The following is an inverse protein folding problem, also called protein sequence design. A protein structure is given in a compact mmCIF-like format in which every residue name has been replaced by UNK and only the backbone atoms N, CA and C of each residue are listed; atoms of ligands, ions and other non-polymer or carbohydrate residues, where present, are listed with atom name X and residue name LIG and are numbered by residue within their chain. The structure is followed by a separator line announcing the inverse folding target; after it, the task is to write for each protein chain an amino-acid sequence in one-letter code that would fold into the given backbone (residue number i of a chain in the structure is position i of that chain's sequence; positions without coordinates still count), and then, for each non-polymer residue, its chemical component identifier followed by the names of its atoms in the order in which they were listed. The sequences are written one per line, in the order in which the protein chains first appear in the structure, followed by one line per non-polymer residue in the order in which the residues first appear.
data_IF_373879448360
#
_entry.id   IF_373879448360
#
_cell.length_a   1.000
_cell.length_b   1.000
_cell.length_c   1.000
_cell.angle_alpha   90.00
_cell.angle_beta   90.00
_cell.angle_gamma   90.00
#
_symmetry.space_group_name_H-M   'P 1'
#
loop_
_entity.id
_entity.type
_entity.pdbx_description
1 polymer ?
#
# COMPACT_ATOMS: atom_id res chain seq x y z
N UNK A 1 22.46 2.96 -22.66
CA UNK A 1 22.32 4.58 -22.23
C UNK A 1 20.90 4.79 -23.39
N UNK A 2 20.10 4.88 -23.07
CA UNK A 2 19.14 5.22 -24.26
C UNK A 2 18.53 7.00 -23.60
N UNK A 3 18.78 7.71 -24.56
CA UNK A 3 18.27 9.01 -24.82
C UNK A 3 16.64 9.31 -24.85
N UNK A 4 16.34 10.66 -23.80
CA UNK A 4 14.91 10.95 -24.41
C UNK A 4 13.98 11.28 -23.36
N UNK A 5 14.22 12.23 -22.18
CA UNK A 5 13.11 12.18 -21.65
C UNK A 5 12.02 12.54 -21.96
N UNK A 6 10.81 11.57 -21.74
CA UNK A 6 9.50 12.05 -21.39
C UNK A 6 9.56 12.79 -20.28
N UNK A 7 9.24 14.16 -20.19
CA UNK A 7 9.39 14.65 -18.99
C UNK A 7 7.97 14.19 -17.74
N UNK A 8 8.68 13.14 -17.33
CA UNK A 8 7.60 12.50 -16.63
C UNK A 8 8.36 12.67 -15.19
N UNK A 9 7.99 12.89 -14.55
CA UNK A 9 8.32 12.89 -13.09
C UNK A 9 8.94 11.52 -12.68
N UNK A 10 9.96 11.22 -12.80
CA UNK A 10 10.63 9.79 -12.64
C UNK A 10 10.08 9.13 -11.25
N UNK A 11 9.10 8.23 -11.81
CA UNK A 11 8.58 7.23 -10.78
C UNK A 11 9.35 6.19 -10.36
N UNK A 12 9.37 5.95 -9.02
CA UNK A 12 10.48 4.93 -8.44
C UNK A 12 10.58 3.37 -8.88
N UNK A 13 12.02 2.90 -9.87
CA UNK A 13 12.19 1.81 -10.12
C UNK A 13 12.27 0.37 -9.21
N UNK A 14 11.13 -0.38 -9.53
CA UNK A 14 11.34 -1.46 -8.71
C UNK A 14 11.66 -3.10 -9.33
N UNK A 15 12.89 -3.32 -9.36
CA UNK A 15 12.94 -4.51 -9.77
C UNK A 15 12.66 -5.94 -9.03
N UNK A 16 12.08 -6.99 -9.82
CA UNK A 16 12.06 -8.14 -9.16
C UNK A 16 12.86 -9.69 -9.61
N UNK A 17 13.55 -10.19 -8.77
CA UNK A 17 14.53 -11.32 -9.91
C UNK A 17 13.80 -12.16 -8.86
N UNK A 18 12.71 -13.25 -9.97
CA UNK A 18 12.79 -14.76 -9.60
C UNK A 18 13.52 -15.21 -10.56
N UNK A 19 14.02 -16.50 -10.53
CA UNK A 19 15.55 -17.15 -11.30
C UNK A 19 14.85 -17.09 -12.84
N UNK A 20 15.40 -16.44 -13.39
CA UNK A 20 15.09 -17.04 -14.97
C UNK A 20 14.57 -15.56 -16.04
N UNK A 21 13.54 -14.81 -15.45
CA UNK A 21 12.88 -13.24 -15.81
C UNK A 21 13.21 -12.45 -15.45
N UNK A 22 14.19 -11.20 -16.07
CA UNK A 22 14.27 -10.18 -15.31
C UNK A 22 12.89 -9.20 -16.03
N UNK A 23 12.35 -8.75 -14.77
CA UNK A 23 11.36 -7.77 -15.09
C UNK A 23 11.46 -6.20 -14.75
N UNK A 24 11.77 -4.86 -14.88
CA UNK A 24 11.72 -3.53 -14.11
C UNK A 24 10.39 -2.73 -14.25
N UNK A 25 9.66 -2.77 -13.29
CA UNK A 25 8.32 -1.80 -13.26
C UNK A 25 8.77 -0.03 -13.44
N UNK A 26 7.95 0.64 -13.92
CA UNK A 26 7.79 1.82 -13.98
C UNK A 26 6.45 2.76 -13.47
N UNK A 27 6.17 3.19 -12.19
CA UNK A 27 4.87 3.84 -12.44
C UNK A 27 4.62 5.19 -12.63
N UNK A 28 3.26 5.74 -13.01
CA UNK A 28 3.41 7.35 -13.13
C UNK A 28 1.90 7.71 -12.32
N UNK A 29 1.65 8.63 -11.66
CA UNK A 29 0.65 9.48 -11.08
C UNK A 29 -0.15 10.27 -11.72
N UNK A 30 -0.36 10.48 -13.17
CA UNK A 30 -1.16 11.65 -13.61
C UNK A 30 -1.47 11.30 -15.11
N UNK A 31 -0.83 10.58 -15.94
CA UNK A 31 -0.81 9.97 -16.72
C UNK A 31 -2.13 8.81 -17.67
N UNK A 32 -3.24 8.78 -18.08
CA UNK A 32 -3.57 8.50 -18.33
C UNK A 32 -3.27 6.86 -19.18
N UNK A 33 -3.69 5.71 -18.95
CA UNK A 33 -3.07 4.68 -19.89
C UNK A 33 -3.30 5.18 -21.49
N UNK A 34 -4.75 5.59 -22.22
CA UNK A 34 -4.67 5.86 -23.48
C UNK A 34 -3.46 6.70 -24.12
N UNK A 35 -2.52 7.65 -22.78
CA UNK A 35 -1.51 8.92 -22.98
C UNK A 35 -0.35 7.61 -23.57
N UNK A 36 0.31 7.48 -22.37
CA UNK A 36 1.18 5.97 -22.15
C UNK A 36 0.77 5.40 -23.50
N UNK A 37 0.11 3.96 -23.74
CA UNK A 37 -0.50 3.72 -25.29
C UNK A 37 0.33 3.99 -26.23
N UNK A 38 -0.31 5.09 -26.37
CA UNK A 38 -0.51 5.83 -27.44
C UNK A 38 1.28 5.98 -27.88
N UNK A 39 2.04 6.66 -27.02
CA UNK A 39 3.53 6.71 -27.12
C UNK A 39 3.82 5.51 -27.66
N UNK A 40 3.73 4.34 -26.83
CA UNK A 40 4.16 3.21 -27.55
C UNK A 40 3.86 2.70 -28.64
N UNK A 41 2.54 2.74 -29.37
CA UNK A 41 1.80 2.39 -30.54
C UNK A 41 2.60 3.57 -31.33
N UNK A 42 3.08 4.78 -31.21
CA UNK A 42 3.91 5.37 -32.01
C UNK A 42 5.29 4.87 -32.53
N UNK A 43 5.80 4.64 -31.44
CA UNK A 43 7.25 3.96 -31.53
C UNK A 43 7.66 2.82 -31.82
N UNK A 44 6.94 1.86 -31.78
CA UNK A 44 6.62 0.29 -31.50
C UNK A 44 5.91 -0.47 -32.77
N UNK A 45 4.52 0.27 -33.30
CA UNK A 45 3.38 -0.19 -33.53
C UNK A 45 2.46 -0.77 -32.08
N UNK A 46 1.34 -1.56 -32.65
CA UNK A 46 -0.28 -1.90 -32.44
C UNK A 46 0.24 -2.73 -31.42
N UNK A 47 -0.17 -3.31 -29.99
CA UNK A 47 0.06 -3.81 -28.97
C UNK A 47 -0.23 -5.18 -29.91
N UNK A 48 0.68 -6.15 -29.20
CA UNK A 48 0.00 -7.85 -29.45
C UNK A 48 -1.01 -8.65 -28.65
N UNK A 49 -1.19 -7.71 -28.04
CA UNK A 49 -2.24 -8.26 -26.76
C UNK A 49 -3.23 -7.00 -26.42
N UNK A 50 -4.27 -6.40 -26.08
CA UNK A 50 -4.67 -5.66 -25.87
C UNK A 50 -5.89 -6.32 -24.59
N UNK A 51 -6.36 -6.03 -23.44
CA UNK A 51 -7.67 -6.26 -22.49
C UNK A 51 -8.13 -5.63 -21.80
N UNK A 52 -9.63 -5.00 -21.62
CA UNK A 52 -10.41 -4.18 -21.68
C UNK A 52 -11.00 -4.98 -20.18
N UNK A 53 -10.90 -4.99 -19.41
CA UNK A 53 -11.89 -5.78 -17.80
C UNK A 53 -12.74 -4.44 -17.61
N UNK A 54 -13.35 -3.74 -17.92
CA UNK A 54 -14.17 -2.48 -18.29
C UNK A 54 -14.07 -1.34 -16.89
N UNK A 55 -14.21 -2.17 -16.04
CA UNK A 55 -14.17 -1.29 -14.65
C UNK A 55 -12.94 -1.30 -14.00
N UNK A 56 -12.14 -3.15 -13.92
CA UNK A 56 -10.60 -3.58 -14.07
C UNK A 56 -9.85 -3.00 -14.21
N UNK A 57 -9.89 -2.16 -15.52
CA UNK A 57 -9.03 -1.31 -16.31
C UNK A 57 -8.35 -2.10 -17.54
N UNK A 58 -7.34 -1.42 -17.97
CA UNK A 58 -7.33 -1.52 -19.20
C UNK A 58 -5.49 -2.45 -19.26
N UNK A 59 -5.11 -3.19 -20.23
CA UNK A 59 -3.42 -3.17 -20.66
C UNK A 59 -3.22 -3.86 -21.95
N UNK A 60 -2.45 -2.96 -22.16
CA UNK A 60 -1.86 -3.64 -23.66
C UNK A 60 -0.31 -4.50 -23.12
N UNK A 61 -0.06 -5.23 -24.34
CA UNK A 61 1.08 -5.82 -24.15
C UNK A 61 1.90 -5.89 -25.63
N UNK A 62 2.95 -5.28 -25.84
CA UNK A 62 3.91 -4.61 -27.10
C UNK A 62 5.16 -5.93 -26.62
N UNK A 63 5.68 -6.19 -28.09
CA UNK A 63 6.52 -7.56 -27.96
C UNK A 63 7.60 -6.56 -29.02
N UNK A 64 8.67 -6.57 -28.45
CA UNK A 64 10.12 -6.27 -30.12
C UNK A 64 10.57 -7.07 -29.84
N UNK A 65 11.31 -7.57 -31.29
CA UNK A 65 12.62 -8.07 -31.53
C UNK A 65 13.90 -7.86 -31.23
N UNK A 66 14.56 -7.85 -30.30
CA UNK A 66 15.50 -7.18 -30.84
C UNK A 66 16.63 -8.26 -31.05
N UNK A 67 17.87 -7.60 -32.06
CA UNK A 67 18.45 -8.71 -32.86
C UNK A 67 19.08 -9.82 -31.94
N UNK A 68 18.75 -10.26 -31.06
CA UNK A 68 19.85 -11.15 -30.47
C UNK A 68 18.56 -11.98 -29.74
N UNK A 69 18.64 -13.52 -28.95
CA UNK A 69 18.00 -14.54 -29.22
C UNK A 69 16.53 -14.66 -28.61
N UNK A 70 16.59 -13.31 -27.73
CA UNK A 70 14.89 -13.08 -26.65
C UNK A 70 14.36 -12.07 -27.07
N UNK A 71 12.65 -12.13 -27.10
CA UNK A 71 12.07 -11.31 -27.28
C UNK A 71 11.88 -10.57 -26.16
N UNK A 72 12.06 -8.99 -26.09
CA UNK A 72 11.80 -8.06 -24.93
C UNK A 72 10.58 -7.54 -24.74
N UNK A 73 9.47 -7.64 -23.91
CA UNK A 73 8.00 -7.25 -24.05
C UNK A 73 8.06 -5.71 -23.11
N UNK A 74 7.17 -5.09 -23.32
CA UNK A 74 6.41 -4.11 -22.40
C UNK A 74 5.36 -4.34 -22.17
N UNK A 75 4.67 -4.10 -21.04
CA UNK A 75 3.44 -4.45 -20.47
C UNK A 75 2.80 -3.17 -20.02
N UNK A 76 2.01 -2.27 -20.31
CA UNK A 76 1.27 -1.50 -19.86
C UNK A 76 0.02 -1.84 -19.42
N UNK A 77 -0.10 -1.27 -18.08
CA UNK A 77 -1.51 -1.62 -16.94
C UNK A 77 -2.19 -0.49 -16.81
N UNK A 78 -3.46 -0.19 -16.70
CA UNK A 78 -4.08 1.02 -16.34
C UNK A 78 -5.00 0.73 -15.24
N UNK A 79 -5.22 1.27 -14.20
CA UNK A 79 -6.21 1.30 -12.73
C UNK A 79 -6.86 -0.13 -13.09
N UNK A 80 -5.68 -1.28 -13.21
CA UNK A 80 -5.91 -2.58 -12.75
C UNK A 80 -4.75 -3.06 -11.17
N UNK A 81 -4.84 -1.85 -10.89
CA UNK A 81 -4.13 -2.16 -9.46
C UNK A 81 -5.34 -2.95 -8.69
N UNK A 82 -4.66 -3.76 -7.38
CA UNK A 82 -5.41 -4.65 -6.30
C UNK A 82 -5.17 -4.49 -5.10
N UNK A 83 -4.77 -3.65 -4.45
CA UNK A 83 -4.47 -2.77 -3.18
C UNK A 83 -5.77 -2.99 -2.59
N UNK A 84 -5.87 -3.86 -1.73
CA UNK A 84 -6.68 -4.44 -0.62
C UNK A 84 -6.80 -3.43 0.44
N UNK A 85 -5.61 -2.76 1.36
CA UNK A 85 -5.67 -1.35 1.92
C UNK A 85 -6.52 -0.43 1.95
N UNK A 86 -7.37 0.56 0.92
CA UNK A 86 -8.52 0.67 0.84
C UNK A 86 -9.83 -0.21 1.68
N UNK A 87 -10.32 -0.93 0.96
CA UNK A 87 -11.24 -2.11 1.82
C UNK A 87 -11.08 -1.86 2.91
N UNK A 88 -9.91 -2.36 3.71
CA UNK A 88 -9.44 -2.55 4.99
C UNK A 88 -9.80 -1.56 6.15
N UNK A 89 -9.77 -0.17 5.47
CA UNK A 89 -10.12 1.34 6.10
C UNK A 89 -11.30 1.41 6.09
N UNK A 90 -12.16 0.92 4.81
CA UNK A 90 -13.41 1.54 4.69
C UNK A 90 -14.32 0.22 5.62
N UNK A 91 -13.83 -0.62 6.19
CA UNK A 91 -14.22 -1.78 7.20
C UNK A 91 -14.35 -1.29 8.62
N UNK A 92 -12.80 -0.62 8.89
CA UNK A 92 -12.27 -0.06 9.88
C UNK A 92 -13.88 1.25 10.16
N UNK A 93 -13.79 2.19 9.10
CA UNK A 93 -14.52 3.29 9.51
C UNK A 93 -16.31 2.72 9.22
N UNK A 94 -16.84 1.46 8.52
CA UNK A 94 -18.04 1.25 8.97
C UNK A 94 -18.27 0.60 10.19
N UNK A 95 -17.19 -0.20 10.67
CA UNK A 95 -17.23 -0.05 12.30
C UNK A 95 -16.93 0.63 13.58
N UNK A 96 -16.67 1.60 12.67
CA UNK A 96 -17.02 3.09 13.54
C UNK A 96 -18.50 3.49 13.53
N UNK A 97 -19.05 3.21 12.37
CA UNK A 97 -20.08 4.15 12.21
C UNK A 97 -21.89 3.30 13.18
N UNK A 98 -21.04 2.07 12.66
CA UNK A 98 -22.26 0.74 13.82
C UNK A 98 -21.83 1.54 14.91
N UNK A 99 -20.95 1.59 15.70
CA UNK A 99 -21.08 2.19 16.96
C UNK A 99 -21.59 3.39 17.77
N UNK A 100 -22.16 4.14 16.26
CA UNK A 100 -22.55 6.01 16.53
C UNK A 100 -21.47 6.63 16.74
N UNK A 101 -19.99 6.63 16.08
CA UNK A 101 -18.92 7.56 16.19
C UNK A 101 -19.34 8.30 15.16
N UNK A 102 -19.11 8.07 14.00
CA UNK A 102 -19.55 8.77 13.08
C UNK A 102 -20.79 8.14 11.78
N UNK A 103 -21.48 9.45 11.34
CA UNK A 103 -22.79 8.91 10.76
C UNK A 103 -22.17 8.10 9.41
N UNK A 104 -23.25 7.15 9.30
CA UNK A 104 -23.21 6.39 7.86
C UNK A 104 -22.59 7.12 6.61
N UNK A 105 -23.66 8.24 6.37
CA UNK A 105 -23.28 9.06 5.65
C UNK A 105 -21.85 10.04 5.36
N UNK A 106 -21.21 10.18 6.30
CA UNK A 106 -20.26 10.44 6.37
C UNK A 106 -19.35 9.10 5.56
N UNK A 107 -19.20 8.43 5.90
CA UNK A 107 -18.48 7.22 5.48
C UNK A 107 -19.03 6.75 4.09
N UNK A 108 -20.11 6.86 3.61
CA UNK A 108 -20.47 7.49 1.85
C UNK A 108 -19.95 8.12 1.34
N UNK A 109 -19.55 9.01 1.71
CA UNK A 109 -19.05 10.29 1.21
C UNK A 109 -17.41 10.10 1.05
N UNK A 110 -17.00 9.52 2.38
CA UNK A 110 -15.43 9.10 1.91
C UNK A 110 -14.99 8.17 1.43
N UNK A 111 -15.53 7.06 0.63
CA UNK A 111 -15.83 5.87 0.23
C UNK A 111 -16.22 6.39 -1.15
N UNK A 112 -16.87 7.77 -1.93
CA UNK A 112 -16.94 8.18 -2.75
C UNK A 112 -15.58 8.82 -3.47
N UNK A 113 -15.28 9.34 -2.37
CA UNK A 113 -14.25 10.36 -2.86
C UNK A 113 -13.08 9.42 -3.14
N UNK A 114 -13.06 8.08 -2.23
CA UNK A 114 -11.29 7.46 -2.52
C UNK A 114 -11.31 6.15 -2.73
N UNK A 115 -12.56 5.57 -3.08
CA UNK A 115 -12.85 3.91 -4.10
C UNK A 115 -11.90 3.85 -4.99
N UNK A 116 -11.41 5.00 -5.35
CA UNK A 116 -10.58 4.49 -6.39
C UNK A 116 -9.50 4.17 -6.21
N UNK A 117 -8.82 4.52 -5.23
CA UNK A 117 -7.46 3.35 -4.57
C UNK A 117 -7.30 2.29 -4.88
N UNK A 118 -8.42 1.75 -4.57
CA UNK A 118 -8.28 0.19 -4.76
C UNK A 118 -8.31 -0.12 -5.96
N UNK A 119 -8.18 0.49 -7.66
CA UNK A 119 -7.79 0.32 -8.29
C UNK A 119 -6.29 1.05 -8.91
N UNK A 120 -5.89 1.70 -7.54
CA UNK A 120 -4.33 2.07 -8.33
C UNK A 120 -3.12 0.91 -7.65
N UNK A 121 -1.93 1.81 -8.33
CA UNK A 121 -0.71 0.81 -8.21
C UNK A 121 0.11 1.58 -7.22
N UNK A 122 0.62 0.53 -6.19
CA UNK A 122 1.79 1.21 -5.08
C UNK A 122 3.29 0.71 -5.17
N UNK A 123 3.58 1.18 -5.25
CA UNK A 123 5.44 1.22 -5.21
C UNK A 123 5.74 0.20 -4.20
N UNK A 124 6.66 -0.87 -4.81
CA UNK A 124 7.46 -1.65 -3.01
C UNK A 124 8.35 -1.05 -2.74
N UNK A 125 8.39 -1.12 -1.54
CA UNK A 125 9.55 -0.65 -0.68
C UNK A 125 9.98 -1.44 0.57
N UNK A 126 11.21 -1.08 1.04
CA UNK A 126 11.16 -2.14 1.97
C UNK A 126 10.85 -1.81 3.23
N UNK A 127 10.83 -2.65 3.97
CA UNK A 127 10.23 -2.48 5.18
C UNK A 127 11.52 -2.70 6.27
N UNK A 128 11.32 -2.56 7.60
CA UNK A 128 12.27 -2.94 8.56
C UNK A 128 13.28 -4.08 8.64
N UNK A 129 12.46 -5.18 8.28
CA UNK A 129 13.19 -6.16 7.99
C UNK A 129 13.87 -6.60 6.47
N UNK A 130 13.99 -5.13 5.76
CA UNK A 130 14.57 -5.43 4.42
C UNK A 130 13.69 -6.14 3.08
N UNK A 131 12.56 -6.55 3.73
CA UNK A 131 11.20 -7.16 2.69
C UNK A 131 11.21 -6.32 2.25
N UNK A 132 11.16 -6.48 0.66
CA UNK A 132 10.07 -5.92 -0.05
C UNK A 132 8.22 -5.89 -0.09
N UNK A 133 7.62 -4.36 0.21
CA UNK A 133 6.39 -4.80 0.26
C UNK A 133 5.79 -3.55 -0.08
N UNK A 134 4.39 -3.64 -0.68
CA UNK A 134 3.59 -2.22 -1.15
C UNK A 134 3.87 -1.13 -0.51
N UNK A 135 4.23 0.09 -0.76
CA UNK A 135 3.96 0.96 -0.02
C UNK A 135 2.26 1.31 1.09
N UNK A 136 1.25 0.90 0.22
CA UNK A 136 0.32 1.23 0.84
C UNK A 136 -0.27 0.60 2.18
N UNK A 137 0.52 -1.04 2.30
CA UNK A 137 0.58 -1.89 3.31
C UNK A 137 1.44 -1.06 4.51
N UNK A 138 2.89 -0.31 3.98
CA UNK A 138 3.32 0.32 4.88
C UNK A 138 2.93 1.40 5.12
N UNK A 139 1.92 2.15 4.79
CA UNK A 139 1.26 3.25 5.09
C UNK A 139 0.30 2.88 6.18
N UNK A 140 -0.59 1.79 5.34
CA UNK A 140 -1.33 1.11 6.57
C UNK A 140 -1.35 0.74 7.93
N UNK A 141 0.12 0.05 7.83
CA UNK A 141 0.68 -0.12 9.26
C UNK A 141 0.51 1.13 10.29
N UNK A 142 1.49 1.29 9.33
CA UNK A 142 1.55 2.64 10.52
C UNK A 142 0.29 3.63 10.83
N UNK A 143 -0.85 3.78 10.14
CA UNK A 143 -1.98 4.17 11.00
C UNK A 143 -2.57 3.38 11.92
N UNK A 144 -2.53 1.78 11.64
CA UNK A 144 -2.90 0.59 12.49
C UNK A 144 -2.21 0.76 13.45
N UNK A 145 -1.14 0.47 13.65
CA UNK A 145 -0.43 1.04 15.27
C UNK A 145 -0.50 2.33 15.53
N UNK A 146 -0.73 3.37 15.23
CA UNK A 146 -1.05 4.66 15.61
C UNK A 146 -2.04 4.97 16.61
N UNK A 147 -3.28 3.98 16.11
CA UNK A 147 -4.56 3.88 16.04
C UNK A 147 -4.46 2.67 17.44
N UNK A 148 -4.05 1.95 17.72
CA UNK A 148 -3.95 0.79 18.82
C UNK A 148 -5.12 -0.48 18.33
N UNK A 149 -5.07 -0.34 16.50
CA UNK A 149 -6.19 -1.41 15.85
C UNK A 149 -5.28 -2.70 15.67
N UNK A 150 -3.75 -2.15 15.67
CA UNK A 150 -2.42 -3.18 15.42
C UNK A 150 -2.41 -3.67 16.77
N UNK A 151 -1.97 -5.18 17.18
CA UNK A 151 -1.42 -5.19 17.84
C UNK A 151 -0.18 -4.71 18.20
N UNK A 152 -0.21 -3.92 19.47
CA UNK A 152 1.54 -2.64 18.77
C UNK A 152 2.56 -3.82 19.16
N UNK A 153 3.13 -3.84 18.21
CA UNK A 153 4.68 -3.94 17.66
C UNK A 153 5.34 -3.02 18.74
N UNK A 154 5.07 -2.96 19.96
CA UNK A 154 5.98 -1.78 20.38
C UNK A 154 6.44 -2.72 22.23
N UNK A 155 7.54 -2.90 22.29
CA UNK A 155 7.95 -4.28 22.81
C UNK A 155 6.97 -5.46 22.85
N UNK A 156 6.95 -6.41 21.71
CA UNK A 156 5.78 -7.47 21.49
C UNK A 156 5.05 -7.81 23.09
N UNK A 157 3.88 -8.06 23.12
CA UNK A 157 3.41 -8.02 24.62
C UNK A 157 4.10 -9.38 25.09
N UNK A 158 4.88 -10.25 24.88
CA UNK A 158 5.85 -11.32 25.02
C UNK A 158 7.04 -10.98 25.69
N UNK A 159 7.35 -9.80 24.89
CA UNK A 159 9.09 -9.40 25.30
C UNK A 159 8.61 -8.76 26.30
N UNK A 160 7.02 -7.71 26.89
CA UNK A 160 6.87 -7.10 27.84
C UNK A 160 6.68 -7.80 29.14
N UNK A 161 5.60 -9.11 28.82
CA UNK A 161 5.78 -10.17 29.64
C UNK A 161 6.85 -11.52 30.23
N UNK A 162 7.71 -11.22 29.06
CA UNK A 162 9.01 -12.18 29.85
C UNK A 162 9.71 -11.53 30.52
N UNK A 163 9.65 -9.88 30.43
CA UNK A 163 11.05 -9.02 31.34
C UNK A 163 10.08 -8.96 32.13
N UNK A 164 8.64 -8.66 32.53
CA UNK A 164 7.81 -8.70 33.60
C UNK A 164 8.45 -9.82 35.04
N UNK A 165 8.10 -11.71 33.93
CA UNK A 165 8.39 -12.72 34.26
C UNK A 165 9.92 -12.71 35.23
N UNK A 166 10.76 -12.27 34.46
CA UNK A 166 12.39 -12.11 35.18
C UNK A 166 12.71 -10.96 36.30
N UNK A 167 11.73 -9.62 36.33
CA UNK A 167 11.56 -9.00 37.25
C UNK A 167 11.40 -9.47 38.43
N UNK A 168 9.71 -10.41 38.52
CA UNK A 168 9.59 -11.20 39.75
C UNK A 168 9.91 -12.47 39.39
N UNK A 169 11.38 -12.88 39.11
CA UNK A 169 11.93 -13.84 39.81
C UNK A 169 13.04 -13.18 40.73
N UNK A 170 13.62 -12.63 40.06
CA UNK A 170 14.74 -11.62 41.10
C UNK A 170 14.00 -10.81 42.16
N UNK A 171 12.60 -10.88 42.38
CA UNK A 171 12.14 -10.59 43.79
C UNK A 171 11.55 -8.41 43.56
N UNK A 172 11.95 -8.24 42.15
CA UNK A 172 11.65 -7.06 41.85
C UNK A 172 9.99 -6.75 41.66
N UNK A 173 9.13 -7.27 42.57
CA UNK A 173 7.44 -7.35 42.40
C UNK A 173 7.01 -5.75 42.16
N UNK A 174 7.41 -4.71 42.99
CA UNK A 174 7.06 -3.68 42.17
C UNK A 174 7.35 -3.02 40.97
N UNK A 175 8.74 -3.34 40.48
CA UNK A 175 8.98 -2.99 39.23
C UNK A 175 7.98 -3.68 37.89
N UNK A 176 7.90 -5.46 38.29
CA UNK A 176 7.01 -6.13 37.32
C UNK A 176 6.01 -5.50 37.28
N UNK A 177 4.62 -5.28 38.47
CA UNK A 177 3.65 -4.37 38.19
C UNK A 177 3.65 -3.19 37.66
N UNK A 178 4.68 -2.22 37.79
CA UNK A 178 4.59 -1.11 37.24
C UNK A 178 4.79 -1.26 36.19
N UNK A 179 5.46 -1.99 35.02
CA UNK A 179 5.79 -2.49 33.58
C UNK A 179 4.08 -3.19 32.62
N UNK A 180 3.80 -4.16 33.82
CA UNK A 180 2.46 -4.69 33.39
C UNK A 180 1.34 -3.28 33.57
N UNK A 181 1.18 -3.11 34.51
CA UNK A 181 0.64 -1.66 34.62
C UNK A 181 0.58 -0.44 34.09
N UNK A 182 1.93 -0.22 33.00
CA UNK A 182 2.05 0.79 31.98
C UNK A 182 1.40 0.00 30.82
N UNK A 183 1.74 -1.52 30.33
CA UNK A 183 1.33 -2.28 29.19
C UNK A 183 -0.27 -2.18 29.48
N UNK A 184 -1.09 -2.52 30.19
CA UNK A 184 -2.21 -2.48 30.54
C UNK A 184 -2.94 -1.23 30.37
N UNK A 185 -2.41 -0.13 30.86
CA UNK A 185 -3.13 1.44 30.13
C UNK A 185 -2.60 2.14 29.48
N UNK A 186 -1.74 1.85 28.60
CA UNK A 186 -1.56 1.64 27.06
C UNK A 186 -2.08 1.07 26.04
N UNK A 187 -2.79 -0.22 26.48
CA UNK A 187 -3.93 -1.03 25.70
C UNK A 187 -5.30 -0.10 26.00
N UNK A 188 -5.76 0.20 27.23
CA UNK A 188 -6.91 1.26 27.17
C UNK A 188 -7.08 2.00 26.22
N UNK A 189 -6.21 2.94 26.47
CA UNK A 189 -6.02 4.13 25.75
C UNK A 189 -5.81 4.15 24.14
N UNK A 190 -5.25 2.74 23.87
CA UNK A 190 -5.00 2.79 22.72
C UNK A 190 -6.81 1.96 22.39
N UNK A 191 -7.26 1.24 23.28
CA UNK A 191 -8.81 0.88 22.24
C UNK A 191 -9.97 2.29 23.10
N UNK A 192 -9.64 3.23 23.80
CA UNK A 192 -10.28 3.96 23.74
C UNK A 192 -10.19 5.16 22.16
N UNK A 193 -9.33 5.26 21.89
CA UNK A 193 -8.71 5.79 20.44
C UNK A 193 -9.59 4.92 19.48
N UNK A 194 -9.34 3.96 19.64
CA UNK A 194 -9.70 3.43 18.31
C UNK A 194 -11.47 3.44 18.34
N UNK A 195 -11.93 3.95 19.25
CA UNK A 195 -13.11 3.50 19.25
C UNK A 195 -13.63 5.69 19.49
N UNK A 196 -12.66 6.32 18.98
CA UNK A 196 -12.87 7.70 19.16
C UNK A 196 -13.38 8.24 17.75
N UNK A 197 -13.99 9.62 17.82
CA UNK A 197 -14.00 10.22 16.12
C UNK A 197 -12.59 10.35 15.76
N UNK A 198 -11.12 10.94 16.52
CA UNK A 198 -9.79 10.77 16.33
C UNK A 198 -9.47 9.63 15.29
N UNK A 199 -9.84 8.38 15.63
CA UNK A 199 -9.51 7.09 14.74
C UNK A 199 -10.18 7.83 13.45
N UNK A 200 -11.35 7.93 13.00
CA UNK A 200 -12.01 7.61 11.68
C UNK A 200 -11.43 9.25 11.25
N UNK A 201 -11.00 10.32 11.80
CA UNK A 201 -9.83 11.03 11.44
C UNK A 201 -8.53 10.82 10.80
N UNK A 202 -7.61 9.98 11.71
CA UNK A 202 -6.71 9.02 11.13
C UNK A 202 -6.88 8.18 10.29
N UNK A 203 -8.00 7.33 9.90
CA UNK A 203 -8.11 6.72 8.60
C UNK A 203 -8.55 7.46 7.69
N UNK A 204 -8.82 8.94 7.90
CA UNK A 204 -9.01 9.85 6.13
C UNK A 204 -7.79 10.21 6.63
N UNK A 205 -6.41 10.46 7.19
CA UNK A 205 -5.18 11.14 6.88
C UNK A 205 -4.69 9.52 6.42
N UNK A 206 -4.91 8.37 6.60
CA UNK A 206 -4.18 7.50 5.68
C UNK A 206 -4.97 7.26 4.45
N UNK A 207 -6.06 7.12 4.09
CA UNK A 207 -6.61 7.79 2.62
C UNK A 207 -5.89 8.71 1.99
N UNK A 208 -5.54 9.79 2.32
CA UNK A 208 -5.13 10.92 2.04
C UNK A 208 -3.54 10.80 1.39
N UNK A 209 -2.87 10.14 2.30
CA UNK A 209 -1.46 9.76 2.25
C UNK A 209 -1.37 8.14 1.42
N UNK A 210 -2.02 7.38 1.32
CA UNK A 210 -2.53 6.69 -0.12
C UNK A 210 -2.71 7.36 -1.05
N UNK A 211 -3.57 7.89 -1.53
CA UNK A 211 -3.92 8.81 -2.61
C UNK A 211 -2.67 9.73 -3.25
N UNK A 212 -1.52 10.29 -2.35
CA UNK A 212 -0.57 10.75 -2.42
C UNK A 212 0.35 10.58 -3.00
N UNK A 213 0.47 8.65 -3.02
CA UNK A 213 1.14 7.75 -2.59
C UNK A 213 1.10 6.74 -4.53
N UNK A 214 -0.40 7.46 -4.54
CA UNK A 214 -0.78 5.93 -5.48
C UNK A 214 -0.92 6.63 -7.04
N UNK A 215 -0.33 5.18 -7.90
CA UNK A 215 -0.08 5.51 -9.27
C UNK A 215 -1.32 5.06 -10.38
N UNK A 216 -1.64 5.72 -11.22
CA UNK A 216 -2.37 4.94 -12.15
C UNK A 216 -2.23 4.01 -13.50
N UNK A 217 -1.24 4.33 -13.95
CA UNK A 217 -0.30 3.30 -14.48
C UNK A 217 0.62 2.70 -13.97
N UNK A 218 1.10 1.67 -14.13
CA UNK A 218 2.33 0.74 -14.67
C UNK A 218 2.75 0.29 -15.78
N UNK A 219 3.97 0.71 -15.93
CA UNK A 219 4.50 -0.42 -16.85
C UNK A 219 5.29 -1.36 -16.48
N UNK A 220 5.36 -2.60 -16.72
CA UNK A 220 6.76 -3.85 -17.02
C UNK A 220 7.01 -3.68 -18.26
N UNK A 221 8.57 -3.87 -18.07
CA UNK A 221 9.82 -4.42 -18.86
C UNK A 221 10.00 -5.38 -18.58
N UNK A 222 9.62 -6.95 -19.75
CA UNK A 222 10.57 -7.97 -19.58
C UNK A 222 11.42 -8.58 -20.22
N UNK A 223 13.07 -8.52 -19.39
CA UNK A 223 14.26 -8.23 -19.96
C UNK A 223 14.50 -10.03 -20.57
#
# INVERSE_FOLDING_TARGET
MYPGAVKATRGEETGFASGEQYSVSVYYTKDSYQDVRSYYVSEIGEPRMEEDDGDRGKSSFFSYQRRMPEDIGVRISGRQGRSRVPSRIFNSLNGLAVQGVIPESRVNEIREKYSYLERCYFVSEKDESGKLVAADELIYKRYEEKIGAGGVESESSEEVMERAQQLMAQGRMQEATELLKKMQEGQLAGAELATSPRAAEMWVECLEELAASAYDVSITIYL
#
